data_IF_942947885241
#
_entry.id   IF_942947885241
#
_cell.length_a   1.000
_cell.length_b   1.000
_cell.length_c   1.000
_cell.angle_alpha   90.00
_cell.angle_beta   90.00
_cell.angle_gamma   90.00
#
_symmetry.space_group_name_H-M   'P 1'
#
loop_
_entity.id
_entity.type
_entity.pdbx_description
1 polymer ?
#
# COMPACT_ATOMS: atom_id res chain seq x y z
N UNK A 1 -20.69 -7.02 -12.96
CA UNK A 1 -19.30 -7.48 -12.69
C UNK A 1 -18.42 -6.30 -12.28
N UNK A 2 -18.12 -6.39 -11.30
CA UNK A 2 -17.02 -5.10 -11.14
C UNK A 2 -15.82 -6.34 -11.36
N UNK A 3 -14.88 -5.42 -11.56
CA UNK A 3 -12.99 -5.66 -11.86
C UNK A 3 -12.31 -5.24 -10.76
N UNK A 4 -11.75 -5.83 -10.06
CA UNK A 4 -10.92 -5.57 -8.94
C UNK A 4 -9.30 -5.84 -8.66
N UNK A 5 -8.44 -4.41 -8.79
CA UNK A 5 -7.28 -4.88 -8.91
C UNK A 5 -6.46 -5.11 -7.35
N UNK A 6 -6.10 -5.88 -6.82
CA UNK A 6 -5.77 -6.41 -5.69
C UNK A 6 -4.37 -6.43 -5.48
N UNK A 7 -3.52 -6.22 -4.66
CA UNK A 7 -1.95 -6.51 -4.29
C UNK A 7 -1.60 -7.56 -4.14
N UNK A 8 -0.60 -8.01 -4.74
CA UNK A 8 0.04 -9.48 -4.01
C UNK A 8 0.63 -9.86 -2.39
N UNK A 9 0.08 -10.36 -2.36
CA UNK A 9 1.04 -11.77 -0.87
C UNK A 9 -0.67 -11.19 0.37
N UNK A 10 0.21 -10.53 1.46
CA UNK A 10 -0.62 -10.69 2.56
C UNK A 10 -2.29 -9.90 3.00
N UNK A 11 -1.88 -8.46 1.70
CA UNK A 11 -3.11 -7.54 1.86
C UNK A 11 -3.73 -7.75 0.94
N UNK A 12 -3.65 -8.89 -0.31
CA UNK A 12 -4.68 -9.51 -1.29
C UNK A 12 -5.48 -10.67 0.11
N UNK A 13 -4.57 -11.24 0.62
CA UNK A 13 -5.27 -12.51 1.46
C UNK A 13 -6.46 -12.00 2.11
N UNK A 14 -5.69 -10.80 3.07
CA UNK A 14 -6.92 -9.83 3.82
C UNK A 14 -8.22 -9.72 3.49
N UNK A 15 -7.66 -8.76 1.94
CA UNK A 15 -8.99 -8.64 1.31
C UNK A 15 -10.06 -9.63 0.47
N UNK A 16 -9.20 -10.49 0.28
CA UNK A 16 -10.10 -11.54 -0.27
C UNK A 16 -11.18 -12.44 0.88
N UNK A 17 -10.75 -12.56 2.36
CA UNK A 17 -11.16 -12.74 3.17
C UNK A 17 -12.34 -12.14 3.53
N UNK A 18 -11.99 -10.36 3.30
CA UNK A 18 -13.25 -9.90 3.57
C UNK A 18 -14.16 -9.80 2.25
N UNK A 19 -13.78 -9.84 1.39
CA UNK A 19 -14.89 -10.27 0.05
C UNK A 19 -16.04 -11.20 0.49
N UNK A 20 -14.87 -12.44 0.89
CA UNK A 20 -16.17 -13.76 1.07
C UNK A 20 -16.75 -13.91 2.36
N UNK A 21 -16.39 -13.01 3.24
CA UNK A 21 -17.43 -12.60 5.06
C UNK A 21 -18.43 -11.51 4.26
N UNK A 22 -18.39 -10.66 3.24
CA UNK A 22 -19.11 -9.63 2.86
C UNK A 22 -20.10 -10.35 1.73
N UNK A 23 -20.04 -11.96 1.17
CA UNK A 23 -20.78 -12.81 0.19
C UNK A 23 -20.43 -12.01 -1.33
N UNK A 24 -19.06 -11.20 -1.63
CA UNK A 24 -19.10 -10.84 -2.61
C UNK A 24 -17.75 -12.07 -3.39
N UNK A 25 -17.48 -12.78 -2.86
CA UNK A 25 -16.75 -13.81 -3.32
C UNK A 25 -17.49 -15.35 -2.91
N UNK A 26 -17.16 -16.30 -3.59
CA UNK A 26 -17.69 -17.94 -3.14
C UNK A 26 -16.58 -18.54 -3.26
N UNK A 27 -15.29 -18.46 -3.76
CA UNK A 27 -14.41 -18.94 -3.63
C UNK A 27 -12.93 -17.88 -3.53
N UNK A 28 -12.00 -18.87 -3.01
CA UNK A 28 -10.95 -18.33 -3.14
C UNK A 28 -10.00 -18.59 -4.36
N UNK A 29 -8.94 -17.62 -4.85
CA UNK A 29 -8.13 -18.01 -5.76
C UNK A 29 -7.32 -18.86 -5.82
N UNK A 30 -6.59 -20.22 -6.27
CA UNK A 30 -6.07 -21.15 -5.63
C UNK A 30 -4.71 -20.46 -5.69
N UNK A 31 -3.92 -20.18 -4.20
CA UNK A 31 -2.47 -19.68 -3.66
C UNK A 31 -1.70 -20.51 -4.71
N UNK A 32 -1.25 -21.51 -5.11
CA UNK A 32 -0.12 -22.06 -5.82
C UNK A 32 -0.63 -21.53 -7.49
N UNK A 33 -1.71 -20.88 -8.21
CA UNK A 33 -2.36 -20.77 -9.41
C UNK A 33 -1.16 -19.58 -9.81
N UNK A 34 -0.28 -19.84 -10.80
CA UNK A 34 0.06 -18.63 -11.39
C UNK A 34 -0.59 -17.43 -12.19
N UNK A 35 -2.37 -18.09 -12.25
CA UNK A 35 -2.66 -17.12 -13.24
C UNK A 35 -3.09 -15.45 -11.81
N UNK A 36 -3.03 -14.64 -12.41
CA UNK A 36 -3.35 -12.85 -12.39
C UNK A 36 -4.45 -12.71 -12.44
N UNK A 37 -5.65 -12.88 -13.27
CA UNK A 37 -6.85 -12.98 -12.99
C UNK A 37 -7.81 -14.08 -12.15
N UNK A 38 -8.43 -13.76 -11.55
CA UNK A 38 -9.62 -14.43 -10.70
C UNK A 38 -10.51 -14.42 -11.19
N UNK A 39 -11.81 -14.82 -11.81
CA UNK A 39 -13.47 -15.25 -11.82
C UNK A 39 -14.17 -15.50 -10.71
N UNK A 40 -15.00 -15.04 -9.71
CA UNK A 40 -15.64 -15.43 -9.21
C UNK A 40 -16.80 -16.70 -9.87
N UNK A 41 -17.22 -17.47 -8.93
CA UNK A 41 -18.31 -18.64 -9.95
C UNK A 41 -19.33 -17.91 -9.87
N UNK A 42 -19.90 -17.41 -9.68
CA UNK A 42 -21.40 -16.19 -9.68
C UNK A 42 -20.87 -15.16 -10.58
N UNK A 43 -20.40 -15.00 -11.02
CA UNK A 43 -19.96 -13.91 -11.81
C UNK A 43 -19.89 -12.28 -10.84
N UNK A 44 -20.07 -12.38 -10.05
CA UNK A 44 -19.98 -10.74 -9.43
C UNK A 44 -18.95 -10.20 -9.54
N UNK A 45 -17.72 -10.41 -9.53
CA UNK A 45 -16.21 -9.73 -9.38
C UNK A 45 -15.08 -10.50 -10.00
N UNK A 46 -14.46 -9.82 -10.65
CA UNK A 46 -13.02 -10.65 -11.24
C UNK A 46 -12.29 -9.47 -10.50
N UNK A 47 -10.93 -10.80 -9.81
CA UNK A 47 -9.99 -10.12 -9.33
C UNK A 47 -8.99 -9.94 -10.32
N UNK A 48 -7.92 -8.76 -10.10
CA UNK A 48 -6.79 -9.13 -10.74
C UNK A 48 -5.86 -8.05 -9.99
N UNK A 49 -4.16 -9.93 -10.37
CA UNK A 49 -3.83 -9.63 -9.25
C UNK A 49 -2.31 -9.11 -9.42
N UNK A 50 -2.23 -7.74 -8.69
CA UNK A 50 -0.94 -7.00 -9.43
C UNK A 50 0.05 -6.68 -8.15
N UNK A 51 1.41 -5.94 -8.69
CA UNK A 51 1.92 -5.37 -7.54
C UNK A 51 0.73 -4.24 -7.06
N UNK A 52 1.99 -3.93 -5.41
CA UNK A 52 0.81 -3.00 -4.28
C UNK A 52 0.79 -1.62 -5.45
N UNK A 53 2.40 -1.06 -6.07
CA UNK A 53 2.18 -0.32 -6.50
C UNK A 53 1.63 0.14 -7.62
N UNK A 54 1.09 -0.82 -8.36
CA UNK A 54 0.57 -0.51 -9.69
C UNK A 54 -1.02 -0.77 -9.51
N UNK A 55 -1.46 -1.36 -8.26
CA UNK A 55 -3.02 -0.91 -8.17
C UNK A 55 -3.68 0.19 -8.58
N UNK A 56 -3.34 1.26 -7.94
CA UNK A 56 -3.95 2.43 -7.81
C UNK A 56 -3.35 2.98 -9.76
N UNK A 57 -2.92 3.00 -10.33
CA UNK A 57 -2.59 3.12 -11.83
C UNK A 57 -3.60 2.11 -12.69
N UNK A 58 -4.12 0.94 -12.19
CA UNK A 58 -5.04 0.23 -12.97
C UNK A 58 -6.32 0.41 -12.86
N UNK A 59 -6.53 1.23 -11.86
CA UNK A 59 -7.54 1.85 -11.18
C UNK A 59 -7.54 2.91 -11.98
N UNK A 60 -6.83 3.96 -11.89
CA UNK A 60 -6.87 5.54 -12.69
C UNK A 60 -6.76 4.77 -14.41
N UNK A 61 -6.41 4.27 -14.43
CA UNK A 61 -6.29 4.06 -16.06
C UNK A 61 -7.59 3.26 -16.78
N UNK A 62 -8.52 2.90 -15.43
CA UNK A 62 -9.80 2.17 -15.86
C UNK A 62 -9.95 0.60 -16.42
N UNK A 63 -8.64 0.16 -15.94
CA UNK A 63 -8.09 -1.62 -16.39
C UNK A 63 -9.21 -2.27 -15.35
N UNK A 64 -9.31 -2.13 -13.94
CA UNK A 64 -9.98 -2.08 -13.11
C UNK A 64 -11.29 -0.84 -12.24
N UNK A 65 -12.47 -1.72 -12.20
CA UNK A 65 -13.16 -0.71 -11.69
C UNK A 65 -12.93 0.10 -10.38
N UNK A 66 -12.66 -0.63 -9.67
CA UNK A 66 -12.15 -0.45 -7.99
C UNK A 66 -10.29 -1.38 -7.54
N UNK A 67 -9.90 -0.73 -6.07
CA UNK A 67 -8.85 -1.41 -6.15
C UNK A 67 -8.83 -1.46 -4.68
N UNK A 68 -8.40 -2.52 -3.66
CA UNK A 68 -7.84 -2.32 -2.62
C UNK A 68 -6.06 -1.96 -2.46
N UNK A 69 -5.70 -1.06 -1.88
CA UNK A 69 -4.49 -0.57 -1.68
C UNK A 69 -4.24 0.01 -0.60
N UNK A 70 -2.99 0.12 0.06
CA UNK A 70 -2.41 0.86 1.38
C UNK A 70 -2.15 2.51 1.10
N UNK A 71 -2.44 3.45 2.17
CA UNK A 71 -2.34 4.49 1.94
C UNK A 71 -1.70 5.26 1.46
N UNK A 72 -0.09 4.67 2.22
CA UNK A 72 1.15 4.86 1.61
C UNK A 72 1.42 4.86 0.16
N UNK A 73 0.64 4.28 -0.32
CA UNK A 73 0.97 4.09 -1.82
C UNK A 73 -0.03 5.27 -2.76
N UNK A 74 -1.39 5.56 -1.99
CA UNK A 74 -1.97 6.66 -2.56
C UNK A 74 -1.31 7.92 -2.21
N UNK A 75 -0.41 7.97 -1.35
CA UNK A 75 0.31 9.34 -0.59
C UNK A 75 1.14 9.48 -1.76
N UNK A 76 2.27 8.51 -1.99
CA UNK A 76 3.48 8.39 -2.84
C UNK A 76 3.12 9.17 -4.33
N UNK A 77 1.89 8.52 -5.01
CA UNK A 77 1.59 8.85 -6.44
C UNK A 77 0.45 9.56 -6.52
N UNK A 78 -0.12 10.35 -5.70
CA UNK A 78 -0.96 11.64 -5.67
C UNK A 78 -1.98 11.19 -6.92
N UNK A 79 -2.38 10.01 -7.04
CA UNK A 79 -3.62 9.82 -7.87
C UNK A 79 -4.97 10.42 -8.11
N UNK A 80 -5.03 10.50 -8.85
CA UNK A 80 -6.66 11.07 -9.14
C UNK A 80 -8.22 10.26 -8.99
N UNK A 81 -8.12 9.61 -7.56
CA UNK A 81 -8.99 8.07 -7.35
C UNK A 81 -10.08 8.82 -6.28
N UNK A 82 -11.36 8.07 -6.21
CA UNK A 82 -12.22 8.22 -5.07
C UNK A 82 -11.75 7.41 -4.13
N UNK A 83 -11.73 7.74 -3.43
CA UNK A 83 -11.36 6.91 -1.61
C UNK A 83 -12.23 7.04 -0.82
N UNK A 84 -13.48 6.66 -0.76
CA UNK A 84 -14.85 6.38 -0.49
C UNK A 84 -14.46 5.77 1.25
N UNK A 85 -13.50 4.53 1.38
CA UNK A 85 -13.64 3.88 2.79
C UNK A 85 -12.69 3.66 2.96
N UNK A 86 -11.72 3.79 4.10
CA UNK A 86 -10.41 2.89 5.09
C UNK A 86 -10.98 1.61 5.46
N UNK A 87 -10.59 0.12 4.85
CA UNK A 87 -10.79 -1.06 5.11
C UNK A 87 -10.61 -1.28 6.62
N UNK A 88 -9.79 -0.49 7.29
CA UNK A 88 -8.99 -1.21 8.64
C UNK A 88 -8.08 -2.07 8.43
N UNK A 89 -8.12 -2.71 7.33
CA UNK A 89 -7.00 -3.93 7.28
C UNK A 89 -5.55 -3.75 6.69
N UNK A 90 -4.31 -4.73 6.63
CA UNK A 90 -3.44 -4.27 6.13
C UNK A 90 -2.50 -2.71 6.87
N UNK A 91 -2.74 -2.74 8.39
CA UNK A 91 -1.89 -2.36 9.30
C UNK A 91 -0.20 -2.10 9.03
N UNK A 92 0.30 -0.78 9.13
CA UNK A 92 1.95 -0.54 9.29
C UNK A 92 1.69 0.47 9.29
N UNK A 93 3.27 0.96 9.54
CA UNK A 93 3.48 2.06 9.48
C UNK A 93 4.71 2.48 8.40
N UNK A 94 4.28 3.99 8.06
CA UNK A 94 6.03 4.02 7.10
C UNK A 94 6.88 4.59 8.33
N UNK A 95 8.15 4.16 7.85
CA UNK A 95 9.11 4.84 9.06
C UNK A 95 10.36 5.09 8.50
N UNK A 96 11.06 5.64 9.29
CA UNK A 96 12.43 6.02 9.14
C UNK A 96 13.45 4.99 10.25
N UNK A 97 14.14 4.13 9.41
CA UNK A 97 15.12 3.12 10.04
C UNK A 97 16.82 3.40 9.86
N UNK A 98 17.62 2.99 10.54
CA UNK A 98 18.41 3.08 10.01
C UNK A 98 19.34 1.59 10.98
N UNK A 99 21.02 1.62 10.82
CA UNK A 99 21.66 1.12 11.76
C UNK A 99 21.91 1.98 13.48
N UNK A 100 21.74 0.60 14.26
CA UNK A 100 22.01 1.07 15.44
C UNK A 100 23.29 2.09 15.67
N UNK A 101 22.72 3.13 16.55
CA UNK A 101 23.59 4.51 17.37
C UNK A 101 23.21 5.59 16.07
N UNK A 102 23.30 5.00 14.92
CA UNK A 102 22.25 6.97 14.10
C UNK A 102 21.22 7.50 14.23
N UNK A 103 21.28 8.63 14.11
CA UNK A 103 20.32 9.53 14.89
C UNK A 103 20.03 10.57 13.80
N UNK A 104 19.14 10.82 13.50
CA UNK A 104 18.14 12.06 12.59
C UNK A 104 18.66 13.33 13.45
N UNK A 105 19.66 13.70 13.01
CA UNK A 105 20.10 15.47 13.35
C UNK A 105 19.93 16.14 11.81
N UNK A 106 19.86 17.43 12.21
CA UNK A 106 19.97 18.81 10.78
C UNK A 106 21.46 18.86 11.45
N UNK A 107 22.13 18.18 10.66
CA UNK A 107 23.86 18.58 10.21
C UNK A 107 23.90 19.35 9.09
N UNK A 108 24.84 19.75 8.84
CA UNK A 108 25.74 20.32 7.35
C UNK A 108 25.54 18.99 6.39
N UNK A 109 25.77 17.89 6.76
CA UNK A 109 25.98 16.84 6.00
C UNK A 109 24.89 16.44 5.35
N UNK A 110 24.57 16.30 3.98
CA UNK A 110 23.57 15.91 3.36
C UNK A 110 23.09 14.08 3.91
N UNK A 111 21.91 14.24 4.53
CA UNK A 111 21.07 12.54 4.21
C UNK A 111 20.91 11.96 3.13
N UNK A 112 21.69 10.54 3.42
CA UNK A 112 21.23 9.56 1.93
C UNK A 112 20.03 8.58 2.64
N UNK A 113 19.34 9.08 1.83
CA UNK A 113 17.99 8.00 2.41
C UNK A 113 17.39 7.24 1.08
N UNK A 114 17.28 5.98 1.32
CA UNK A 114 16.73 4.88 0.61
C UNK A 114 15.99 4.52 0.44
N UNK A 115 14.43 4.44 -0.39
CA UNK A 115 13.43 4.21 -0.34
C UNK A 115 12.50 3.76 -1.90
N UNK A 116 11.08 3.05 -1.36
CA UNK A 116 10.60 2.87 -2.28
C UNK A 116 9.07 4.37 -2.83
N UNK A 117 9.25 4.71 -1.33
CA UNK A 117 8.55 6.38 -1.48
C UNK A 117 9.29 7.80 -1.47
N UNK A 118 9.81 7.71 -2.89
CA UNK A 118 10.69 8.97 -2.80
C UNK A 118 10.10 10.94 -2.05
N UNK A 119 8.80 10.60 -2.79
CA UNK A 119 7.72 11.90 -2.23
C UNK A 119 7.47 11.65 -1.00
N UNK A 120 6.95 10.85 -0.36
CA UNK A 120 6.71 10.76 1.01
C UNK A 120 8.29 11.32 1.79
N UNK A 121 9.30 10.68 1.49
CA UNK A 121 10.26 10.74 2.18
C UNK A 121 11.15 11.96 1.95
N UNK A 122 11.02 12.59 0.87
CA UNK A 122 11.52 14.00 0.53
C UNK A 122 10.71 15.11 1.35
N UNK A 123 9.10 15.16 1.61
CA UNK A 123 8.46 15.84 2.09
C UNK A 123 8.68 16.01 4.10
N UNK A 124 9.11 14.74 4.23
CA UNK A 124 9.15 14.33 5.34
C UNK A 124 10.76 15.34 6.27
N UNK A 125 11.57 14.62 5.29
CA UNK A 125 12.93 15.51 5.69
C UNK A 125 12.92 16.80 5.38
N UNK A 126 12.12 17.23 4.50
CA UNK A 126 11.64 18.74 4.40
C UNK A 126 11.06 19.39 5.77
N UNK A 127 10.38 19.00 5.73
CA UNK A 127 9.58 19.33 6.71
C UNK A 127 10.18 19.35 8.32
N UNK A 128 10.97 18.79 8.56
CA UNK A 128 12.17 18.45 9.47
C UNK A 128 13.55 19.85 8.99
N UNK A 129 13.72 20.53 8.09
CA UNK A 129 15.17 21.10 7.87
C UNK A 129 15.89 20.54 7.87
N UNK A 130 16.37 19.03 6.99
CA UNK A 130 17.41 18.32 6.97
C UNK A 130 17.24 17.80 5.79
N UNK A 131 18.43 18.43 4.69
CA UNK A 131 18.65 18.06 3.69
C UNK A 131 19.30 16.65 3.44
N UNK A 132 18.55 16.40 2.37
CA UNK A 132 18.48 14.91 2.02
C UNK A 132 18.72 14.32 0.98
N UNK A 133 19.47 13.47 0.36
CA UNK A 133 19.35 12.62 -1.22
C UNK A 133 18.39 11.44 -1.26
N UNK A 134 17.57 11.54 -1.98
CA UNK A 134 16.64 10.24 -1.69
C UNK A 134 17.19 9.19 -3.10
N UNK A 135 17.17 8.21 -2.46
CA UNK A 135 17.93 7.10 -3.88
C UNK A 135 16.45 6.22 -3.72
N UNK A 136 16.04 6.36 -5.06
CA UNK A 136 15.00 5.31 -4.99
C UNK A 136 15.45 3.88 -6.07
N UNK A 137 14.90 2.93 -5.04
CA UNK A 137 15.16 1.53 -4.87
C UNK A 137 13.41 0.64 -5.11
N UNK A 138 13.59 -0.21 -5.41
CA UNK A 138 12.43 -1.11 -6.24
C UNK A 138 11.85 -2.75 -4.64
N UNK A 139 13.35 -2.66 -3.98
CA UNK A 139 13.23 -3.48 -3.65
C UNK A 139 14.07 -4.28 -2.28
N UNK A 140 14.39 -5.13 -1.16
CA UNK A 140 15.57 -4.70 -0.41
C UNK A 140 16.32 -3.93 0.26
N UNK A 141 15.33 -2.71 0.56
CA UNK A 141 15.91 -1.25 0.79
C UNK A 141 16.71 -1.52 2.19
N UNK A 142 16.59 -2.33 3.24
CA UNK A 142 17.23 -2.93 4.38
C UNK A 142 18.91 -3.39 3.98
N UNK A 143 18.67 -3.50 2.75
CA UNK A 143 20.39 -3.82 2.23
C UNK A 143 21.32 -2.49 2.27
N UNK A 144 20.26 -1.45 1.85
CA UNK A 144 21.51 0.03 1.53
C UNK A 144 22.22 0.48 2.27
N UNK A 145 21.80 1.00 3.62
CA UNK A 145 22.77 1.29 4.74
C UNK A 145 23.83 -0.11 5.09
N UNK A 146 23.51 -1.08 4.93
CA UNK A 146 24.27 -2.18 5.54
C UNK A 146 25.87 -1.88 4.26
N UNK A 147 25.78 -1.77 2.80
CA UNK A 147 26.54 -1.55 1.54
C UNK A 147 26.90 -0.44 1.90
N UNK A 148 26.52 0.49 2.50
CA UNK A 148 26.83 2.01 2.56
C UNK A 148 26.41 2.98 1.15
N UNK A 149 25.22 2.06 0.67
CA UNK A 149 24.20 2.81 -0.40
C UNK A 149 23.55 4.36 0.27
N UNK A 150 23.33 4.15 1.55
CA UNK A 150 22.56 4.72 1.93
C UNK A 150 22.80 5.24 3.88
N UNK A 151 22.26 5.96 4.39
CA UNK A 151 23.02 6.95 6.21
C UNK A 151 21.37 5.74 6.58
N UNK A 152 20.41 6.26 5.65
CA UNK A 152 18.85 5.58 6.65
C UNK A 152 17.84 5.29 4.99
N UNK A 153 16.81 4.52 5.89
CA UNK A 153 16.22 3.94 4.81
C UNK A 153 14.64 4.68 5.43
N UNK A 154 13.94 4.96 4.15
CA UNK A 154 12.24 5.25 4.75
C UNK A 154 11.20 3.54 3.98
N UNK A 155 11.36 2.91 4.71
CA UNK A 155 10.23 1.50 4.35
C UNK A 155 9.01 1.70 5.26
N UNK A 156 8.19 0.14 4.78
CA UNK A 156 6.55 -0.04 5.85
C UNK A 156 7.35 -1.05 6.96
N UNK A 157 6.76 -0.77 8.28
CA UNK A 157 7.21 -1.64 9.30
C UNK A 157 6.20 -2.18 9.57
N UNK A 158 6.18 -3.58 9.56
CA UNK A 158 4.58 -4.24 10.46
C UNK A 158 4.80 -4.25 11.80
N UNK A 159 5.66 -5.87 11.87
CA UNK A 159 6.11 -6.22 12.72
C UNK A 159 7.83 -5.65 13.80
N UNK A 160 8.41 -5.43 12.52
CA UNK A 160 9.87 -5.05 12.82
C UNK A 160 11.11 -5.88 12.41
N UNK A 161 10.27 -7.41 12.57
CA UNK A 161 11.34 -8.36 12.18
C UNK A 161 12.23 -8.36 11.30
N UNK A 162 11.79 -7.97 9.90
CA UNK A 162 12.98 -7.59 9.08
C UNK A 162 13.65 -6.25 9.48
N UNK A 163 14.14 -5.30 9.79
CA UNK A 163 14.82 -4.70 10.48
C UNK A 163 15.72 -5.08 11.65
N UNK A 164 15.20 -5.63 12.67
CA UNK A 164 15.99 -6.57 13.62
C UNK A 164 16.73 -7.44 12.64
N UNK A 165 16.38 -8.53 12.03
CA UNK A 165 17.44 -9.32 11.27
C UNK A 165 18.02 -8.60 10.02
N UNK A 166 18.00 -7.33 9.91
CA UNK A 166 19.31 -6.57 8.83
C UNK A 166 20.06 -5.38 10.32
N UNK A 167 20.16 -5.58 11.48
CA UNK A 167 20.72 -5.00 12.12
C UNK A 167 20.35 -3.37 12.22
N UNK A 168 19.07 -3.19 11.70
CA UNK A 168 18.63 -1.65 11.75
C UNK A 168 17.56 -1.26 12.84
N UNK A 169 17.14 0.01 13.30
CA UNK A 169 16.33 0.22 14.18
C UNK A 169 15.28 1.09 13.87
N UNK A 170 14.65 1.25 14.23
CA UNK A 170 12.88 2.29 13.60
C UNK A 170 13.20 3.16 14.71
N UNK A 171 13.86 4.50 13.57
CA UNK A 171 14.15 5.56 14.35
C UNK A 171 13.19 6.80 14.77
N UNK A 172 12.02 6.74 13.64
CA UNK A 172 10.93 7.65 13.99
C UNK A 172 10.09 7.25 12.72
N UNK A 173 8.44 7.62 13.47
CA UNK A 173 7.40 6.86 12.15
C UNK A 173 6.49 7.95 11.83
N UNK A 174 6.91 7.99 10.40
CA UNK A 174 6.47 9.34 9.88
C UNK A 174 4.83 9.20 9.35
N UNK A 175 4.00 7.71 9.13
CA UNK A 175 2.97 7.86 8.85
C UNK A 175 2.58 6.47 9.81
N UNK A 176 1.06 6.22 9.95
CA UNK A 176 0.47 5.04 10.18
C UNK A 176 -0.53 4.77 8.62
N UNK A 177 -0.47 3.59 8.45
CA UNK A 177 -1.07 2.98 7.10
C UNK A 177 -2.09 2.38 6.88
N UNK A 178 -3.19 2.07 6.30
CA UNK A 178 -4.21 1.13 6.27
C UNK A 178 -4.85 0.57 4.53
N UNK A 179 -5.38 -0.35 4.36
CA UNK A 179 -5.68 -0.28 3.08
C UNK A 179 -6.71 0.79 2.90
N UNK A 180 -6.96 1.25 1.72
CA UNK A 180 -8.30 1.87 1.09
C UNK A 180 -8.86 1.44 -0.22
N UNK A 181 -9.89 1.51 0.42
CA UNK A 181 -10.72 1.02 -1.37
C UNK A 181 -10.84 1.81 -2.22
N UNK A 182 -10.90 1.82 -3.33
CA UNK A 182 -10.42 3.08 -4.07
C UNK A 182 -11.25 2.43 -5.39
N UNK A 183 -11.43 3.71 -5.92
CA UNK A 183 -12.55 4.13 -7.54
C UNK A 183 -12.28 4.45 -8.48
N UNK A 184 -12.29 3.76 -9.71
CA UNK A 184 -12.29 4.77 -11.40
C UNK A 184 -13.59 5.86 -10.61
N UNK A 185 -13.65 7.08 -11.36
CA UNK A 185 -14.58 7.70 -11.10
C UNK A 185 -15.51 7.51 -12.30
N UNK A 186 -14.83 6.96 -14.09
CA UNK A 186 -15.87 6.72 -14.55
C UNK A 186 -16.96 5.29 -14.63
N UNK A 187 -16.28 4.48 -13.76
CA UNK A 187 -17.26 3.29 -12.98
C UNK A 187 -17.94 3.52 -12.23
N UNK A 188 -17.86 4.80 -11.44
CA UNK A 188 -19.19 5.23 -10.75
C UNK A 188 -20.38 5.58 -11.23
N UNK A 189 -20.11 6.19 -12.69
CA UNK A 189 -21.32 6.65 -13.64
C UNK A 189 -22.05 5.28 -14.41
N UNK A 190 -21.07 4.26 -15.05
CA UNK A 190 -21.40 3.28 -15.94
C UNK A 190 -21.44 1.88 -14.69
N UNK A 191 -21.59 1.82 -13.42
CA UNK A 191 -21.60 0.65 -12.61
C UNK A 191 -21.95 1.31 -11.43
N UNK A 192 -23.09 2.21 -11.53
CA UNK A 192 -23.86 3.26 -9.84
C UNK A 192 -24.08 1.75 -9.26
N UNK A 193 -25.00 1.19 -9.74
CA UNK A 193 -26.04 0.14 -8.89
C UNK A 193 -24.85 -1.04 -7.96
N UNK A 194 -24.07 -1.69 -8.98
CA UNK A 194 -22.80 -2.47 -8.40
C UNK A 194 -22.35 -2.00 -7.48
N UNK A 195 -21.86 -0.64 -7.88
CA UNK A 195 -20.10 0.00 -6.80
C UNK A 195 -21.48 0.39 -5.84
N UNK A 196 -22.56 0.56 -5.53
CA UNK A 196 -23.37 0.92 -4.39
C UNK A 196 -23.51 -0.20 -3.78
N UNK A 197 -23.96 -1.60 -3.95
CA UNK A 197 -24.33 -2.65 -3.49
C UNK A 197 -23.12 -2.82 -2.42
N UNK A 198 -21.64 -2.66 -3.46
CA UNK A 198 -20.75 -3.21 -2.90
C UNK A 198 -19.97 -2.32 -1.58
N UNK A 199 -20.30 -0.82 -1.80
CA UNK A 199 -20.16 0.31 -0.65
C UNK A 199 -20.30 -0.34 0.63
N UNK A 200 -21.87 -0.30 0.61
CA UNK A 200 -23.37 -0.46 1.42
C UNK A 200 -22.59 -1.42 2.18
N UNK A 201 -22.10 -2.79 1.38
CA UNK A 201 -21.51 -3.94 2.09
C UNK A 201 -20.49 -3.79 3.42
N UNK A 202 -19.19 -2.60 3.08
CA UNK A 202 -18.33 -2.64 3.53
C UNK A 202 -18.64 -1.17 4.61
N UNK A 203 -19.48 -0.69 4.41
CA UNK A 203 -20.00 0.46 5.08
C UNK A 203 -20.29 -0.08 6.42
N UNK A 204 -20.68 -0.96 7.03
CA UNK A 204 -20.83 -1.84 8.42
C UNK A 204 -19.13 -1.86 9.62
N UNK A 205 -18.10 -1.74 7.92
CA UNK A 205 -16.70 -2.05 8.86
C UNK A 205 -16.30 -0.63 9.47
N UNK A 206 -16.98 0.83 8.75
CA UNK A 206 -16.04 2.13 8.98
C UNK A 206 -16.90 2.10 10.83
N UNK A 207 -17.93 1.53 10.98
CA UNK A 207 -18.68 1.79 12.43
C UNK A 207 -17.86 1.12 13.51
N UNK A 208 -17.16 0.35 12.98
CA UNK A 208 -16.49 -0.13 14.09
C UNK A 208 -14.87 -0.39 14.18
N UNK A 209 -14.31 0.62 14.10
CA UNK A 209 -12.66 1.66 13.80
C UNK A 209 -12.96 2.50 14.53
#
# INVERSE_FOLDING_TARGET
MLTLALPKGRLAEESIELMLEQGWLNGRPDPDSKELIFKDSKGKVRILLVRSQDVATYVEQNSADAGIVGWDVLLEGGYDLLLPLDLGIGKCRLSVAAPKGWSLSSGERKVRVATKYPNIAKEFFLKKGINCEVIKLYGSIELAPLVGLSDCIVDLVSTGATLKANNLEEIEIIMESTARLIFNRSSLYTKRKEIGEFLDSFSALEKQL
#
